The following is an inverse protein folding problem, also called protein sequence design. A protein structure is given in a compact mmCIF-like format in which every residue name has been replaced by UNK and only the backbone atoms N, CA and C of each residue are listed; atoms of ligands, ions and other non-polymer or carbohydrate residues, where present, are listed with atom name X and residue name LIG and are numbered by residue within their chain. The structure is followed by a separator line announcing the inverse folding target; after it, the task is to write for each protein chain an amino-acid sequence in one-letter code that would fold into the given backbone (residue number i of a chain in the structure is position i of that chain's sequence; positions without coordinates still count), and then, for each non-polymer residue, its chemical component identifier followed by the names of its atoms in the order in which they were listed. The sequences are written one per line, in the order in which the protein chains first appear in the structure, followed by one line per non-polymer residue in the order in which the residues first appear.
data_IF_230638463319
#
_entry.id   IF_230638463319
#
_cell.length_a   1.000
_cell.length_b   1.000
_cell.length_c   1.000
_cell.angle_alpha   90.00
_cell.angle_beta   90.00
_cell.angle_gamma   90.00
#
_symmetry.space_group_name_H-M   'P 1'
#
loop_
_entity.id
_entity.type
_entity.pdbx_description
1 polymer ?
#
# COMPACT_ATOMS: atom_id res chain seq x y z
N UNK A 1 -16.34 27.14 9.86
CA UNK A 1 -15.93 27.52 8.20
C UNK A 1 -16.41 28.38 7.72
N UNK A 2 -15.96 29.60 7.39
CA UNK A 2 -16.62 30.72 6.99
C UNK A 2 -17.58 30.69 5.73
N UNK A 3 -18.56 31.30 5.86
CA UNK A 3 -19.96 31.54 4.93
C UNK A 3 -18.94 32.32 3.53
N UNK A 4 -19.05 31.49 2.37
CA UNK A 4 -18.75 32.35 1.24
C UNK A 4 -18.94 33.75 0.56
N UNK A 5 -20.08 33.43 0.59
CA UNK A 5 -21.07 34.65 0.58
C UNK A 5 -21.15 35.60 1.42
N UNK A 6 -20.89 35.86 2.70
CA UNK A 6 -21.03 36.39 3.34
C UNK A 6 -20.21 37.03 4.84
N UNK A 7 -19.04 35.52 5.07
CA UNK A 7 -18.28 35.39 5.44
C UNK A 7 -18.45 35.37 7.34
N UNK A 8 -19.81 35.26 7.56
CA UNK A 8 -20.12 34.44 8.91
C UNK A 8 -19.19 33.37 9.39
N UNK A 9 -19.46 33.21 10.47
CA UNK A 9 -18.65 32.07 10.83
C UNK A 9 -19.59 30.73 11.36
N UNK A 10 -21.08 31.15 11.27
CA UNK A 10 -22.16 30.06 11.68
C UNK A 10 -22.67 29.37 10.46
N UNK A 11 -21.97 28.65 10.36
CA UNK A 11 -22.11 27.64 9.39
C UNK A 11 -22.83 25.99 9.91
N UNK A 12 -24.24 25.30 9.26
CA UNK A 12 -24.42 24.39 9.54
C UNK A 12 -24.33 23.40 8.60
N UNK A 13 -23.96 22.11 9.38
CA UNK A 13 -24.09 20.65 8.35
C UNK A 13 -25.18 20.37 8.19
N UNK A 14 -25.57 20.14 7.07
CA UNK A 14 -27.23 19.60 6.85
C UNK A 14 -26.90 18.24 6.02
N UNK A 15 -25.74 17.48 4.86
CA UNK A 15 -26.10 16.79 4.77
C UNK A 15 -24.54 16.51 4.54
N UNK A 16 -24.06 15.27 4.97
CA UNK A 16 -22.66 14.30 5.23
C UNK A 16 -22.68 12.62 3.91
N UNK A 17 -21.73 12.70 3.19
CA UNK A 17 -21.71 11.37 2.20
C UNK A 17 -20.32 11.03 1.87
N UNK A 18 -19.99 9.95 1.95
CA UNK A 18 -18.59 9.48 1.06
C UNK A 18 -19.04 9.86 -0.40
N UNK A 19 -18.20 10.31 -0.74
CA UNK A 19 -17.73 10.39 -2.60
C UNK A 19 -16.55 9.93 -2.80
N UNK A 20 -16.06 9.60 -3.73
CA UNK A 20 -14.81 9.35 -4.34
C UNK A 20 -14.17 8.30 -3.81
N UNK A 21 -15.20 6.77 -4.00
CA UNK A 21 -14.71 5.16 -3.31
C UNK A 21 -14.60 5.32 -2.10
N UNK A 22 -15.11 6.83 -1.30
CA UNK A 22 -15.18 6.44 0.00
C UNK A 22 -13.25 7.43 0.78
N UNK A 23 -12.93 7.74 -0.47
CA UNK A 23 -12.23 8.64 0.10
C UNK A 23 -12.03 10.40 0.40
N UNK A 24 -13.20 10.68 0.08
CA UNK A 24 -13.85 11.92 0.47
C UNK A 24 -15.52 12.15 0.99
N UNK A 25 -15.31 13.17 2.17
CA UNK A 25 -16.66 13.73 2.58
C UNK A 25 -17.23 14.85 1.78
N UNK A 26 -17.96 14.91 1.46
CA UNK A 26 -18.72 15.83 0.60
C UNK A 26 -19.87 16.26 2.23
N UNK A 27 -19.59 17.33 2.41
CA UNK A 27 -20.80 18.41 2.96
C UNK A 27 -21.78 18.88 2.54
N UNK A 28 -22.60 19.00 2.19
CA UNK A 28 -23.66 20.36 2.42
C UNK A 28 -23.56 20.94 3.72
N UNK A 29 -23.63 22.29 3.67
CA UNK A 29 -23.63 23.69 4.55
C UNK A 29 -24.97 24.74 4.69
N UNK A 30 -25.37 25.45 5.27
CA UNK A 30 -26.20 26.41 5.38
C UNK A 30 -25.77 27.22 6.02
N UNK A 31 -25.81 28.75 6.19
CA UNK A 31 -25.11 29.93 6.31
C UNK A 31 -26.14 30.06 7.48
N UNK A 32 -26.18 30.41 8.74
CA UNK A 32 -27.33 30.60 9.84
C UNK A 32 -27.71 32.20 9.42
N UNK A 33 -26.82 32.96 8.50
CA UNK A 33 -27.17 34.46 8.73
C UNK A 33 -27.47 35.05 7.26
N UNK A 34 -27.38 34.75 6.41
CA UNK A 34 -27.63 34.77 5.03
C UNK A 34 -28.58 33.60 4.16
N UNK A 35 -28.83 32.05 5.31
CA UNK A 35 -29.75 31.31 4.69
C UNK A 35 -29.14 30.73 2.84
N UNK A 36 -27.70 30.86 2.72
CA UNK A 36 -27.36 30.34 1.49
C UNK A 36 -26.34 29.19 2.08
N UNK A 37 -26.93 28.30 0.88
CA UNK A 37 -26.37 26.85 0.62
C UNK A 37 -24.85 26.72 0.00
N UNK A 38 -23.59 25.94 0.38
CA UNK A 38 -22.91 25.56 -0.42
C UNK A 38 -22.10 24.17 -0.04
N UNK A 39 -21.53 24.09 -0.72
CA UNK A 39 -20.47 22.37 -0.79
C UNK A 39 -19.07 22.09 -0.64
N UNK A 40 -19.20 21.89 0.43
CA UNK A 40 -17.29 20.97 1.05
C UNK A 40 -16.82 20.54 0.58
N UNK A 41 -15.83 19.87 0.28
CA UNK A 41 -14.98 18.29 -0.18
C UNK A 41 -14.12 18.52 0.99
N UNK A 42 -13.80 17.29 1.28
CA UNK A 42 -12.87 16.66 2.48
C UNK A 42 -11.75 15.93 2.47
N UNK A 43 -11.19 16.28 2.04
CA UNK A 43 -10.20 14.86 1.79
C UNK A 43 -8.90 14.44 3.13
N UNK A 44 -8.77 12.98 3.10
CA UNK A 44 -7.23 13.00 4.36
C UNK A 44 -5.91 13.71 3.63
N UNK A 45 -5.44 14.44 4.47
CA UNK A 45 -4.08 15.12 3.31
C UNK A 45 -3.03 14.05 3.90
N UNK A 46 -2.79 13.19 2.81
CA UNK A 46 -1.85 12.01 3.04
C UNK A 46 -0.14 11.95 2.54
N UNK A 47 0.65 13.56 3.11
CA UNK A 47 1.42 13.87 3.09
C UNK A 47 2.70 12.58 4.17
N UNK A 48 3.69 12.42 2.70
CA UNK A 48 4.66 11.49 3.25
C UNK A 48 5.40 12.27 4.43
N UNK A 49 6.05 11.98 5.61
CA UNK A 49 7.28 12.38 6.29
C UNK A 49 7.91 12.83 5.68
N UNK A 50 8.75 13.88 6.39
CA UNK A 50 10.42 13.84 6.24
C UNK A 50 11.26 12.66 7.04
N UNK A 51 12.15 12.24 5.79
CA UNK A 51 13.30 11.61 6.51
C UNK A 51 14.62 12.19 7.60
N UNK A 52 14.34 11.88 8.89
CA UNK A 52 15.58 12.54 9.51
C UNK A 52 16.51 11.45 9.81
N UNK A 53 17.82 11.61 9.23
CA UNK A 53 18.51 11.04 9.16
C UNK A 53 19.57 10.88 10.17
N UNK A 54 20.77 9.11 10.56
CA UNK A 54 21.25 9.69 11.51
C UNK A 54 22.27 10.18 12.03
N UNK A 55 23.01 10.90 11.03
CA UNK A 55 23.45 12.69 11.16
C UNK A 55 22.80 13.76 11.51
N UNK A 56 21.22 13.41 11.49
CA UNK A 56 20.61 14.26 12.28
C UNK A 56 20.08 15.49 10.88
N UNK A 57 20.27 14.91 9.61
CA UNK A 57 19.54 15.86 8.23
C UNK A 57 18.53 15.18 7.85
N UNK A 58 17.97 15.93 7.35
CA UNK A 58 16.38 15.85 6.63
C UNK A 58 16.33 16.21 5.79
N UNK A 59 15.76 15.07 4.75
CA UNK A 59 15.61 15.20 3.72
C UNK A 59 14.18 14.89 3.10
N UNK A 60 13.85 14.73 2.05
CA UNK A 60 12.02 14.55 1.82
C UNK A 60 12.16 12.96 1.54
N UNK A 61 11.18 11.92 1.84
CA UNK A 61 10.78 10.57 1.67
C UNK A 61 10.73 10.81 -0.02
N UNK A 62 12.29 9.81 -0.15
CA UNK A 62 12.01 9.29 -1.63
C UNK A 62 12.31 7.91 -1.91
N UNK A 63 11.30 7.67 -2.49
CA UNK A 63 10.51 6.26 -2.94
C UNK A 63 12.09 5.99 -4.01
N UNK A 64 12.26 6.26 -4.85
CA UNK A 64 13.03 5.40 -5.85
C UNK A 64 14.18 5.03 -4.64
N UNK A 65 14.73 5.83 -4.26
CA UNK A 65 15.84 5.29 -3.09
C UNK A 65 15.66 3.96 -2.25
N UNK A 66 13.98 3.92 -1.76
CA UNK A 66 13.68 2.70 -1.13
C UNK A 66 13.59 1.85 -1.93
N UNK A 67 13.04 1.97 -3.47
CA UNK A 67 12.84 1.02 -4.15
C UNK A 67 14.37 0.09 -4.83
N UNK A 68 15.52 1.45 -5.16
CA UNK A 68 16.89 0.91 -4.80
C UNK A 68 17.61 -0.04 -3.84
N UNK A 69 17.02 0.45 -2.36
CA UNK A 69 17.11 -0.52 -1.45
C UNK A 69 16.99 -2.08 -1.37
N UNK A 70 15.66 -1.99 -1.74
CA UNK A 70 15.14 -3.37 -2.02
C UNK A 70 15.51 -4.09 -3.26
N UNK A 71 15.66 -3.26 -4.34
CA UNK A 71 16.81 -4.14 -5.27
C UNK A 71 17.86 -4.77 -4.89
N UNK A 72 18.83 -3.99 -3.97
CA UNK A 72 20.10 -4.70 -3.51
C UNK A 72 20.30 -5.38 -2.89
N UNK A 73 19.09 -5.66 -2.26
CA UNK A 73 18.74 -6.81 -0.84
C UNK A 73 18.11 -8.23 -1.33
N UNK A 74 17.66 -7.73 -2.53
CA UNK A 74 16.88 -8.82 -3.46
C UNK A 74 17.48 -9.18 -4.26
N UNK A 75 18.43 -9.05 -4.72
CA UNK A 75 19.22 -9.39 -5.95
C UNK A 75 19.78 -10.20 -6.07
N UNK A 76 19.30 -11.33 -7.12
CA UNK A 76 19.11 -12.68 -7.32
C UNK A 76 18.43 -13.92 -6.63
N UNK A 77 17.60 -12.31 -6.03
CA UNK A 77 16.29 -13.53 -5.03
C UNK A 77 14.77 -14.05 -5.93
N UNK A 78 14.45 -14.77 -5.66
CA UNK A 78 12.99 -15.59 -6.50
C UNK A 78 11.92 -14.37 -5.93
N UNK A 79 11.85 -13.27 -6.18
CA UNK A 79 11.21 -12.40 -5.75
C UNK A 79 10.35 -11.65 -7.10
N UNK A 80 8.85 -11.45 -7.11
CA UNK A 80 8.39 -11.02 -8.14
C UNK A 80 8.66 -9.54 -8.12
N UNK A 81 8.09 -8.64 -9.24
CA UNK A 81 8.29 -6.87 -9.04
C UNK A 81 7.43 -6.60 -8.40
N UNK A 82 5.88 -7.08 -8.66
CA UNK A 82 4.89 -6.53 -7.99
C UNK A 82 4.56 -7.19 -6.58
N UNK A 83 5.44 -7.92 -5.98
CA UNK A 83 5.58 -7.89 -4.94
C UNK A 83 6.62 -7.22 -3.72
N UNK A 84 7.35 -6.60 -4.35
CA UNK A 84 8.50 -5.22 -4.12
C UNK A 84 7.54 -3.96 -4.40
N UNK A 85 6.58 -3.77 -5.14
CA UNK A 85 5.81 -2.52 -5.29
C UNK A 85 4.78 -2.51 -4.37
N UNK A 86 4.04 -4.18 -4.13
CA UNK A 86 3.22 -4.19 -2.94
C UNK A 86 3.38 -3.79 -1.76
N UNK A 87 5.04 -4.81 -1.24
CA UNK A 87 5.87 -3.94 -0.03
C UNK A 87 6.16 -2.28 0.17
N UNK A 88 6.64 -1.79 -0.53
CA UNK A 88 6.30 0.01 -0.98
C UNK A 88 5.57 0.18 -0.18
N UNK A 89 4.54 0.04 -1.31
CA UNK A 89 3.02 0.59 -0.87
C UNK A 89 2.28 0.37 0.67
N UNK A 90 2.26 -1.09 1.30
CA UNK A 90 2.15 -1.24 2.82
C UNK A 90 3.84 0.06 3.34
N UNK A 91 4.72 0.01 3.24
CA UNK A 91 5.54 1.32 3.70
C UNK A 91 5.51 2.54 3.91
N UNK A 92 4.86 2.99 2.21
CA UNK A 92 4.25 3.96 2.61
C UNK A 92 3.07 4.60 3.31
N UNK A 93 1.86 3.68 3.12
CA UNK A 93 1.04 3.49 4.07
C UNK A 93 1.27 3.27 5.29
N UNK A 94 1.73 2.55 5.60
CA UNK A 94 2.73 2.77 7.42
C UNK A 94 2.99 4.11 7.85
N UNK A 95 3.91 4.62 6.83
CA UNK A 95 4.57 5.92 6.74
C UNK A 95 3.73 6.78 7.13
N UNK A 96 2.44 6.71 6.59
CA UNK A 96 1.44 7.92 6.35
C UNK A 96 0.39 7.60 7.42
N UNK A 97 -0.09 6.63 7.88
CA UNK A 97 -0.82 6.64 8.93
C UNK A 97 -0.37 6.75 10.31
N UNK A 98 1.23 6.80 9.93
CA UNK A 98 1.68 7.79 11.92
C UNK A 98 1.46 9.28 11.71
N UNK A 99 0.87 10.26 11.00
CA UNK A 99 0.93 11.44 10.52
C UNK A 99 1.31 12.17 11.42
N UNK A 100 2.80 12.08 11.81
CA UNK A 100 4.15 12.93 12.08
C UNK A 100 4.40 13.15 10.65
N UNK A 101 5.06 14.73 11.03
CA UNK A 101 5.37 15.37 9.58
C UNK A 101 6.92 15.12 9.56
N UNK A 102 7.87 14.28 10.62
CA UNK A 102 8.92 13.45 10.50
C UNK A 102 9.44 12.39 11.04
N UNK A 103 10.00 11.39 10.68
CA UNK A 103 10.01 10.53 10.96
C UNK A 103 11.76 9.87 11.19
N UNK A 104 12.17 8.88 12.11
CA UNK A 104 13.51 9.10 11.72
C UNK A 104 14.15 8.12 10.90
N UNK A 105 15.21 8.14 10.00
CA UNK A 105 15.38 6.94 8.97
C UNK A 105 15.64 5.59 9.43
N UNK A 106 15.53 5.57 11.40
CA UNK A 106 15.60 4.30 11.70
C UNK A 106 14.10 3.54 11.63
N UNK A 107 13.14 4.31 11.65
CA UNK A 107 11.79 3.52 11.45
C UNK A 107 11.45 3.39 10.36
N UNK A 108 11.93 4.14 9.04
CA UNK A 108 11.85 3.65 8.06
C UNK A 108 12.64 1.74 7.33
N UNK A 109 13.92 1.62 8.38
CA UNK A 109 14.63 0.83 8.32
C UNK A 109 14.15 -0.81 8.63
N UNK A 110 13.48 -0.30 9.86
CA UNK A 110 12.69 -1.23 10.69
C UNK A 110 11.96 -1.64 9.83
N UNK A 111 10.63 -0.81 9.31
CA UNK A 111 9.50 -1.06 8.36
C UNK A 111 10.04 -2.23 7.02
N UNK A 112 11.50 -1.52 6.70
CA UNK A 112 11.82 -2.53 5.64
C UNK A 112 12.35 -3.93 5.57
N UNK A 113 13.25 -3.90 7.19
CA UNK A 113 13.25 -5.09 7.63
C UNK A 113 11.98 -5.89 8.00
N UNK A 114 11.07 -5.69 8.69
CA UNK A 114 10.12 -6.15 8.80
C UNK A 114 9.48 -7.05 7.39
N UNK A 115 9.34 -6.20 6.33
CA UNK A 115 9.33 -6.92 4.93
C UNK A 115 9.53 -7.55 4.38
N UNK A 116 11.36 -7.59 4.64
CA UNK A 116 11.96 -8.01 3.89
C UNK A 116 11.79 -9.93 4.62
N UNK A 117 11.74 -9.27 6.04
CA UNK A 117 12.04 -11.04 6.59
C UNK A 117 10.32 -11.70 6.47
N UNK A 118 9.57 -11.47 6.05
CA UNK A 118 8.60 -12.13 5.14
C UNK A 118 8.85 -12.34 3.61
N UNK A 119 9.35 -11.29 2.92
CA UNK A 119 9.60 -11.75 1.56
C UNK A 119 10.55 -12.82 1.63
N UNK A 120 11.68 -12.47 2.14
CA UNK A 120 13.40 -14.05 1.96
C UNK A 120 14.13 -12.97 2.84
N UNK A 121 14.29 -14.02 4.03
CA UNK A 121 14.92 -14.37 4.93
C UNK A 121 16.60 -13.70 4.65
N UNK A 122 17.00 -14.28 3.81
CA UNK A 122 18.53 -13.82 2.59
C UNK A 122 18.65 -12.13 2.65
N UNK A 123 17.52 -11.79 2.20
CA UNK A 123 17.39 -10.55 1.88
C UNK A 123 17.07 -9.56 3.11
N UNK A 124 16.34 -9.81 3.88
CA UNK A 124 16.58 -9.49 5.31
C UNK A 124 17.64 -9.29 5.98
N UNK A 125 18.69 -10.87 6.03
CA UNK A 125 19.96 -10.60 6.58
C UNK A 125 21.27 -10.07 6.04
N UNK A 126 21.04 -9.51 4.55
CA UNK A 126 21.86 -8.50 3.50
C UNK A 126 21.38 -7.13 3.87
N UNK A 127 19.91 -6.75 4.49
CA UNK A 127 19.76 -5.38 4.61
C UNK A 127 20.15 -5.11 5.97
N UNK A 128 20.06 -5.99 6.72
CA UNK A 128 20.24 -5.76 8.52
C UNK A 128 21.77 -5.75 8.34
N UNK A 129 22.80 -6.01 7.87
CA UNK A 129 24.09 -6.36 7.99
C UNK A 129 24.72 -4.55 7.30
N UNK A 130 23.86 -4.23 6.08
CA UNK A 130 24.51 -2.04 5.68
C UNK A 130 23.41 -1.44 7.45
N UNK A 131 22.33 -2.13 7.76
CA UNK A 131 21.50 -1.24 8.42
C UNK A 131 21.82 -1.51 10.22
N UNK A 132 22.11 -2.57 10.19
CA UNK A 132 22.52 -2.80 12.14
C UNK A 132 23.85 -2.42 12.64
N UNK A 133 24.75 -2.39 11.08
CA UNK A 133 25.90 -2.29 11.16
C UNK A 133 27.06 -3.26 12.55
N UNK A 134 26.53 -4.65 11.94
CA UNK A 134 26.85 -5.29 12.90
C UNK A 134 28.54 -5.36 13.39
N UNK A 135 29.03 -4.97 14.84
CA UNK A 135 30.50 -5.21 15.07
C UNK A 135 30.97 -6.18 15.12
N UNK A 136 30.77 -7.04 15.19
CA UNK A 136 31.24 -8.47 15.06
C UNK A 136 30.64 -9.73 14.39
N UNK A 137 31.17 -10.40 14.47
CA UNK A 137 30.69 -11.96 13.70
C UNK A 137 29.37 -12.70 14.60
N UNK A 138 29.85 -12.61 15.71
CA UNK A 138 29.00 -12.81 16.96
C UNK A 138 27.69 -12.34 17.13
N UNK A 139 27.55 -10.80 16.94
CA UNK A 139 26.01 -10.24 17.27
C UNK A 139 25.62 -10.50 15.66
N UNK A 140 25.79 -11.04 14.64
CA UNK A 140 25.07 -11.18 13.08
C UNK A 140 24.84 -12.83 13.36
N UNK A 141 25.69 -13.74 14.06
CA UNK A 141 25.26 -15.21 14.29
C UNK A 141 24.07 -15.12 15.28
N UNK A 142 24.42 -14.39 16.32
CA UNK A 142 22.86 -14.44 17.19
C UNK A 142 21.75 -13.50 16.69
N UNK A 143 22.01 -12.89 15.36
CA UNK A 143 21.06 -12.72 14.85
C UNK A 143 20.38 -13.41 13.52
N UNK A 144 21.17 -14.64 13.60
CA UNK A 144 20.51 -15.64 12.30
C UNK A 144 19.63 -16.53 13.16
N UNK A 145 20.18 -17.27 14.48
CA UNK A 145 19.59 -17.68 15.60
C UNK A 145 18.02 -17.51 15.87
N UNK A 146 17.95 -16.33 16.10
CA UNK A 146 16.81 -15.51 16.31
C UNK A 146 15.75 -16.12 15.13
N UNK A 147 16.39 -15.09 13.83
CA UNK A 147 15.67 -16.01 12.61
C UNK A 147 15.02 -17.35 12.47
N UNK A 148 15.87 -18.12 12.90
CA UNK A 148 15.72 -19.54 12.69
C UNK A 148 14.87 -19.69 13.52
N UNK A 149 14.52 -19.05 14.73
CA UNK A 149 13.91 -19.31 16.08
C UNK A 149 12.42 -19.09 15.56
N UNK A 150 12.30 -18.12 14.59
CA UNK A 150 11.22 -17.44 14.39
C UNK A 150 10.26 -18.53 13.24
N UNK A 151 9.39 -18.89 13.59
CA UNK A 151 8.64 -20.20 12.58
C UNK A 151 8.46 -18.85 11.30
N UNK A 152 9.17 -18.45 9.85
CA UNK A 152 8.40 -18.04 8.98
C UNK A 152 7.36 -18.68 8.02
N UNK A 153 6.39 -18.09 8.30
CA UNK A 153 5.26 -18.36 7.40
C UNK A 153 5.54 -18.70 5.84
N UNK A 154 6.30 -20.09 5.10
CA UNK A 154 6.11 -20.44 4.00
C UNK A 154 4.82 -20.04 3.76
N UNK A 155 4.48 -19.57 2.41
CA UNK A 155 4.01 -19.20 1.55
C UNK A 155 3.96 -20.49 0.65
N UNK A 156 3.96 -21.28 0.16
CA UNK A 156 4.04 -22.22 -0.86
C UNK A 156 3.36 -21.53 -1.97
N UNK A 157 3.93 -21.60 -3.33
CA UNK A 157 3.35 -21.11 -4.46
C UNK A 157 2.39 -21.83 -5.17
N UNK A 158 1.42 -21.44 -4.85
CA UNK A 158 0.24 -22.33 -5.56
C UNK A 158 0.25 -22.37 -6.94
N UNK A 159 0.25 -23.61 -6.93
CA UNK A 159 0.57 -24.12 -8.57
C UNK A 159 0.05 -23.76 -9.13
N UNK A 160 -0.02 -23.56 -10.41
CA UNK A 160 -0.97 -23.05 -11.55
C UNK A 160 -1.82 -24.43 -12.07
N UNK A 161 -3.47 -24.45 -12.01
CA UNK A 161 -3.88 -25.48 -12.80
C UNK A 161 -4.52 -24.51 -13.65
N UNK A 162 -3.79 -24.85 -14.68
CA UNK A 162 -4.98 -23.86 -15.88
C UNK A 162 -6.12 -24.75 -15.83
N UNK A 163 -7.25 -24.09 -16.30
CA UNK A 163 -8.56 -24.28 -16.22
C UNK A 163 -8.38 -25.14 -18.14
N UNK A 164 -8.30 -26.64 -18.32
CA UNK A 164 -8.29 -27.40 -19.19
C UNK A 164 -9.79 -26.89 -20.38
N UNK A 165 -9.49 -26.45 -21.22
CA UNK A 165 -10.59 -25.82 -22.65
C UNK A 165 -11.97 -26.83 -22.43
N UNK A 166 -12.92 -26.55 -21.90
CA UNK A 166 -14.38 -26.95 -22.61
C UNK A 166 -14.41 -26.58 -24.08
N UNK A 167 -14.51 -27.64 -24.70
CA UNK A 167 -14.75 -27.71 -26.34
C UNK A 167 -15.66 -27.50 -26.57
N UNK A 168 -16.28 -27.08 -27.83
CA UNK A 168 -17.43 -26.43 -28.79
C UNK A 168 -18.08 -27.62 -28.85
N UNK A 169 -19.88 -28.29 -28.68
CA UNK A 169 -19.88 -28.79 -29.44
C UNK A 169 -20.52 -28.34 -30.79
N UNK A 170 -20.33 -29.09 -31.95
CA UNK A 170 -20.36 -28.47 -33.19
C UNK A 170 -21.84 -29.18 -33.73
N UNK A 171 -22.61 -28.12 -34.60
CA UNK A 171 -23.67 -28.15 -36.15
C UNK A 171 -23.71 -29.27 -35.47
N UNK A 172 -25.32 -29.31 -35.40
CA UNK A 172 -26.43 -30.38 -36.08
C UNK A 172 -27.53 -29.91 -36.73
N UNK A 173 -26.99 -30.03 -38.19
CA UNK A 173 -28.26 -30.01 -39.41
C UNK A 173 -29.77 -30.42 -39.35
N UNK A 174 -30.52 -29.01 -40.04
CA UNK A 174 -31.86 -29.25 -40.01
C UNK A 174 -31.96 -30.74 -40.92
N UNK A 175 -33.64 -31.03 -40.82
CA UNK A 175 -34.10 -31.12 -42.46
C UNK A 175 -35.63 -31.33 -42.46
N UNK A 176 -35.51 -30.18 -43.56
CA UNK A 176 -36.46 -29.78 -44.21
C UNK A 176 -38.39 -30.94 -43.64
N UNK A 177 -39.35 -30.16 -44.29
CA UNK A 177 -40.38 -30.36 -44.68
C UNK A 177 -41.42 -31.28 -43.91
N UNK A 178 -42.80 -31.09 -44.18
CA UNK A 178 -43.63 -31.67 -44.69
C UNK A 178 -45.15 -31.25 -43.69
N UNK A 179 -45.92 -30.60 -44.72
CA UNK A 179 -47.47 -30.71 -45.17
C UNK A 179 -48.72 -30.17 -43.91
N UNK A 180 -49.44 -29.72 -44.10
CA UNK A 180 -50.85 -28.91 -44.17
C UNK A 180 -51.83 -30.59 -43.85
N UNK A 181 -52.93 -30.22 -43.23
CA UNK A 181 -54.30 -29.28 -43.52
C UNK A 181 -54.67 -29.33 -41.49
N UNK A 182 -55.91 -28.54 -41.59
CA UNK A 182 -57.31 -27.91 -42.21
C UNK A 182 -57.49 -26.85 -41.51
#
# INVERSE_FOLDING_TARGET
MHCPFCAADDTKVIDSRLVAEGDQVRRRRECLSCAERFTTYEAAELVMPRVIKQNGNREPFDEEKLRAGFRRALQKRPVSVEDIEAVIHQIKHALRATGEREVRSMVVGELVMEQLKKLDQVAYVRFASVYRSFQDIAEFRSEIERLEAEPSARKEPAASKEPSARKEPSARKEPSARKKPS
#
